data_IF_395202067640
#
_entry.id   IF_395202067640
#
_cell.length_a   1.000
_cell.length_b   1.000
_cell.length_c   1.000
_cell.angle_alpha   90.00
_cell.angle_beta   90.00
_cell.angle_gamma   90.00
#
_symmetry.space_group_name_H-M   'P 1'
#
loop_
_entity.id
_entity.type
_entity.pdbx_description
1 polymer ?
#
# COMPACT_ATOMS: atom_id res chain seq x y z
N UNK A 1 -2.46 -3.05 8.69
CA UNK A 1 -3.15 -2.20 8.84
C UNK A 1 -3.61 -1.66 7.56
N UNK A 2 -4.86 -2.04 7.01
CA UNK A 2 -5.32 -1.27 5.67
C UNK A 2 -5.23 0.32 6.00
N UNK A 3 -4.72 0.85 4.75
CA UNK A 3 -4.31 2.38 4.82
C UNK A 3 -4.91 3.48 3.71
N UNK A 4 -5.89 4.10 3.78
CA UNK A 4 -6.78 4.94 1.95
C UNK A 4 -6.33 6.01 2.27
N UNK A 5 -5.69 7.11 1.79
CA UNK A 5 -5.82 8.36 1.59
C UNK A 5 -5.17 9.03 2.95
N UNK A 6 -4.12 7.99 3.58
CA UNK A 6 -3.69 8.66 4.50
C UNK A 6 -4.18 8.63 6.12
N UNK A 7 -5.73 7.67 5.86
CA UNK A 7 -6.28 7.15 7.18
C UNK A 7 -5.95 5.41 7.19
N UNK A 8 -5.34 5.43 8.63
CA UNK A 8 -5.09 3.87 8.92
C UNK A 8 -6.64 3.36 9.50
N UNK A 9 -6.72 2.00 8.98
CA UNK A 9 -7.90 1.48 9.21
C UNK A 9 -7.24 -0.06 9.88
N UNK A 10 -8.08 -0.36 11.30
CA UNK A 10 -7.72 -1.65 11.98
C UNK A 10 -8.41 -2.54 11.11
N UNK A 11 -7.90 -3.57 10.68
CA UNK A 11 -7.72 -4.87 9.71
C UNK A 11 -9.37 -5.50 9.95
N UNK A 12 -9.89 -5.18 11.16
CA UNK A 12 -11.16 -5.83 11.45
C UNK A 12 -12.50 -4.26 11.50
N UNK A 13 -12.19 -3.40 10.88
CA UNK A 13 -12.96 -1.96 10.56
C UNK A 13 -13.15 -1.06 12.07
N UNK A 14 -12.87 -1.56 12.98
CA UNK A 14 -13.66 -1.11 13.99
C UNK A 14 -13.00 0.37 14.65
N UNK A 15 -12.12 0.47 14.05
CA UNK A 15 -11.33 1.90 14.58
C UNK A 15 -10.07 2.51 13.41
N UNK A 16 -10.32 4.03 13.25
CA UNK A 16 -9.34 4.62 12.04
C UNK A 16 -8.71 5.20 12.94
N UNK A 17 -7.27 5.50 12.38
CA UNK A 17 -6.72 6.59 12.97
C UNK A 17 -6.22 7.29 11.73
N UNK A 18 -6.85 9.04 11.74
CA UNK A 18 -6.44 9.64 10.56
C UNK A 18 -4.89 10.46 10.79
N UNK A 19 -4.66 10.91 9.69
CA UNK A 19 -3.36 11.65 9.74
C UNK A 19 -3.19 12.68 10.64
N UNK A 20 -3.97 13.54 11.23
CA UNK A 20 -3.76 14.30 11.82
C UNK A 20 -3.97 13.32 14.14
N UNK A 21 -3.44 12.37 13.36
CA UNK A 21 -3.36 11.66 15.07
C UNK A 21 -4.93 11.49 15.79
N UNK A 22 -5.86 11.40 15.44
CA UNK A 22 -6.95 11.48 16.00
C UNK A 22 -7.40 10.04 15.66
N UNK A 23 -7.85 9.08 16.57
CA UNK A 23 -8.78 7.66 16.31
C UNK A 23 -10.06 8.25 16.08
N UNK A 24 -10.45 7.60 15.62
CA UNK A 24 -12.30 7.15 15.06
C UNK A 24 -12.43 5.67 15.69
N UNK A 25 -13.30 5.54 16.39
CA UNK A 25 -14.17 4.60 16.43
C UNK A 25 -15.62 4.36 16.13
N UNK A 26 -15.38 3.47 15.19
CA UNK A 26 -17.00 3.28 14.83
C UNK A 26 -17.94 2.52 15.51
N UNK A 27 -19.11 2.27 15.54
CA UNK A 27 -20.10 1.91 15.60
C UNK A 27 -20.26 0.44 14.87
N UNK A 28 -21.10 -0.02 15.11
CA UNK A 28 -21.36 -2.21 14.49
C UNK A 28 -21.50 -1.56 13.61
N UNK A 29 -22.89 -0.60 13.04
CA UNK A 29 -23.65 -0.45 11.98
C UNK A 29 -22.56 -0.03 10.86
N UNK A 30 -21.83 1.11 11.64
CA UNK A 30 -21.18 1.92 10.29
C UNK A 30 -20.06 0.73 9.93
N UNK A 31 -19.33 0.05 10.80
CA UNK A 31 -18.44 -0.98 10.76
C UNK A 31 -18.69 -2.12 9.70
N UNK A 32 -20.35 -2.15 10.02
CA UNK A 32 -20.70 -3.41 9.05
C UNK A 32 -20.72 -2.61 7.36
N UNK A 33 -21.02 -1.40 7.14
CA UNK A 33 -21.48 -0.30 6.01
C UNK A 33 -19.56 -0.58 5.21
N UNK A 34 -18.32 0.04 6.17
CA UNK A 34 -16.98 -0.45 5.95
C UNK A 34 -16.68 -1.24 5.17
N UNK A 35 -17.46 -2.49 5.51
CA UNK A 35 -16.53 -3.62 5.47
C UNK A 35 -17.84 -4.53 4.03
N UNK A 36 -18.89 -3.82 4.09
CA UNK A 36 -19.13 -4.26 2.54
C UNK A 36 -19.04 -3.28 1.21
N UNK A 37 -18.34 -2.26 1.58
CA UNK A 37 -18.18 -1.27 0.60
C UNK A 37 -16.88 -1.77 0.35
N UNK A 38 -15.86 -2.23 0.96
CA UNK A 38 -14.27 -2.10 1.13
C UNK A 38 -13.75 -3.86 -0.01
N UNK A 39 -14.90 -4.36 0.74
CA UNK A 39 -15.02 -5.96 -0.08
C UNK A 39 -15.62 -5.72 -1.71
N UNK A 40 -16.28 -4.92 -1.93
CA UNK A 40 -16.72 -4.42 -3.22
C UNK A 40 -16.01 -3.26 -3.45
N UNK A 41 -14.85 -2.65 -3.30
CA UNK A 41 -14.14 -1.53 -3.80
C UNK A 41 -13.98 -1.43 -5.35
N UNK A 42 -14.34 -0.18 -5.63
CA UNK A 42 -14.85 0.26 -7.12
C UNK A 42 -16.08 -0.16 -7.39
N UNK A 43 -16.69 -0.98 -7.34
CA UNK A 43 -17.69 -1.26 -7.54
C UNK A 43 -19.41 -0.69 -6.92
N UNK A 44 -20.46 -0.39 -7.19
CA UNK A 44 -21.49 -0.28 -7.29
C UNK A 44 -22.36 -1.27 -5.59
N UNK A 45 -22.90 -0.44 -4.59
CA UNK A 45 -23.51 -1.22 -3.74
C UNK A 45 -24.51 -0.58 -3.67
N UNK A 46 -25.89 -1.46 -3.80
CA UNK A 46 -26.86 -0.45 -4.04
C UNK A 46 -27.61 -0.38 -2.42
N UNK A 47 -28.40 0.77 -2.21
CA UNK A 47 -29.22 0.63 -0.67
C UNK A 47 -29.38 -0.54 -0.45
N UNK A 48 -30.18 -0.99 -0.90
CA UNK A 48 -31.39 -2.17 -0.49
C UNK A 48 -30.06 -3.53 -0.09
N UNK A 49 -29.13 -3.53 -1.33
CA UNK A 49 -28.10 -4.42 -0.62
C UNK A 49 -27.61 -4.01 0.36
N UNK A 50 -26.95 -2.68 0.82
CA UNK A 50 -26.20 -1.96 2.29
C UNK A 50 -27.51 -2.09 3.32
N UNK A 51 -28.89 -2.14 3.17
CA UNK A 51 -29.71 -2.20 3.81
C UNK A 51 -30.02 -3.50 4.49
N UNK A 52 -30.11 -4.77 3.63
CA UNK A 52 -29.84 -6.05 3.99
C UNK A 52 -28.97 -6.48 5.27
N UNK A 53 -27.21 -5.77 4.48
CA UNK A 53 -26.40 -6.27 5.54
C UNK A 53 -26.38 -6.06 6.74
N UNK A 54 -26.99 -4.20 6.90
CA UNK A 54 -26.95 -3.91 7.98
C UNK A 54 -28.33 -4.71 9.23
N UNK A 55 -29.28 -5.41 8.40
CA UNK A 55 -30.19 -5.79 8.66
C UNK A 55 -29.69 -7.20 9.83
N UNK A 56 -28.58 -8.10 9.13
CA UNK A 56 -28.13 -8.54 9.50
C UNK A 56 -27.50 -8.78 10.62
N UNK A 57 -27.21 -7.66 11.33
CA UNK A 57 -26.88 -7.18 12.53
C UNK A 57 -27.58 -7.68 13.56
N UNK A 58 -28.81 -8.01 13.35
CA UNK A 58 -29.95 -7.84 14.50
C UNK A 58 -31.12 -6.56 14.68
N UNK A 59 -30.42 -5.73 13.72
CA UNK A 59 -31.31 -4.41 14.19
C UNK A 59 -32.14 -3.97 12.71
N UNK A 60 -33.62 -4.17 12.64
CA UNK A 60 -33.99 -3.55 11.25
C UNK A 60 -33.87 -2.07 10.70
N UNK A 61 -32.93 -2.02 9.47
CA UNK A 61 -32.20 -0.79 8.87
C UNK A 61 -32.84 -0.84 7.51
N UNK A 62 -33.82 0.44 7.97
CA UNK A 62 -34.09 0.97 6.26
C UNK A 62 -33.09 1.58 5.48
N UNK A 63 -33.29 1.71 3.94
CA UNK A 63 -32.55 2.58 3.35
C UNK A 63 -32.52 3.95 3.89
N UNK A 64 -32.82 4.86 4.48
CA UNK A 64 -33.33 5.94 5.39
C UNK A 64 -31.68 5.71 6.15
N UNK A 65 -31.62 4.99 6.90
CA UNK A 65 -30.63 4.42 7.69
C UNK A 65 -29.22 4.47 7.17
N UNK A 66 -29.07 3.89 5.88
CA UNK A 66 -28.17 3.76 4.98
C UNK A 66 -27.26 5.08 4.76
N UNK A 67 -28.55 5.74 4.49
CA UNK A 67 -27.58 7.31 4.17
C UNK A 67 -27.45 8.50 5.72
N UNK A 68 -27.40 7.87 6.05
CA UNK A 68 -27.37 8.84 7.46
C UNK A 68 -25.99 7.63 7.97
N UNK A 69 -25.94 6.39 7.63
CA UNK A 69 -24.60 6.52 8.10
C UNK A 69 -23.75 6.41 7.44
N UNK A 70 -23.58 6.89 6.23
CA UNK A 70 -23.04 7.08 5.15
C UNK A 70 -22.04 8.68 5.32
N UNK A 71 -23.44 9.02 5.78
CA UNK A 71 -23.06 10.58 6.26
C UNK A 71 -22.26 10.69 7.35
N UNK A 72 -21.94 10.06 8.28
CA UNK A 72 -21.84 10.07 9.75
C UNK A 72 -20.38 8.90 9.09
N UNK A 73 -20.36 8.11 8.62
CA UNK A 73 -18.98 7.76 8.12
C UNK A 73 -17.79 8.89 7.18
N UNK A 74 -18.51 9.86 6.20
CA UNK A 74 -18.09 10.72 5.86
C UNK A 74 -17.48 11.85 6.76
N UNK A 75 -18.30 11.92 7.81
CA UNK A 75 -17.89 13.03 8.50
C UNK A 75 -16.76 12.62 9.48
N UNK A 76 -16.86 11.00 9.77
CA UNK A 76 -15.59 10.71 10.73
C UNK A 76 -14.38 10.62 10.01
N UNK A 77 -14.38 10.29 8.16
CA UNK A 77 -13.19 10.47 7.69
C UNK A 77 -12.95 11.54 7.02
N UNK A 78 -13.51 13.14 7.31
CA UNK A 78 -13.05 14.43 7.03
C UNK A 78 -13.61 14.30 5.45
N UNK A 79 -14.67 13.32 4.82
CA UNK A 79 -14.68 12.52 3.15
C UNK A 79 -15.99 14.09 2.97
N UNK A 80 -15.51 14.66 1.91
CA UNK A 80 -16.71 15.85 0.64
C UNK A 80 -17.67 15.30 0.17
N UNK A 81 -18.66 15.02 0.33
CA UNK A 81 -19.34 14.45 -0.63
C UNK A 81 -19.57 15.09 -2.17
N UNK A 82 -19.12 16.13 -2.34
CA UNK A 82 -18.80 17.07 -3.68
C UNK A 82 -17.59 16.31 -4.20
N UNK A 83 -16.43 16.02 -3.34
CA UNK A 83 -15.29 15.63 -3.55
C UNK A 83 -14.84 14.53 -3.26
N UNK A 84 -15.65 13.25 -3.08
CA UNK A 84 -15.35 12.67 -2.09
C UNK A 84 -14.05 11.02 -2.38
N UNK A 85 -13.23 11.70 -1.51
CA UNK A 85 -12.24 10.67 -1.40
C UNK A 85 -12.36 9.10 -0.97
N UNK A 86 -13.58 8.26 -0.21
CA UNK A 86 -13.56 7.71 0.77
C UNK A 86 -14.80 7.08 -0.16
N UNK A 87 -16.20 6.98 -0.06
CA UNK A 87 -17.19 7.29 -0.42
C UNK A 87 -18.05 8.05 -1.32
N UNK A 88 -18.25 7.41 -2.78
CA UNK A 88 -18.75 8.69 -3.77
C UNK A 88 -19.85 7.71 -4.08
N UNK A 89 -21.23 9.04 -3.65
CA UNK A 89 -22.37 8.58 -4.46
C UNK A 89 -22.99 7.99 -5.77
N UNK A 90 -23.29 7.37 -5.85
CA UNK A 90 -23.78 6.97 -7.11
C UNK A 90 -25.60 7.34 -6.98
N UNK A 91 -25.74 8.00 -7.68
CA UNK A 91 -27.31 8.85 -7.41
C UNK A 91 -27.94 7.77 -8.43
N UNK A 92 -29.36 7.54 -7.58
CA UNK A 92 -30.35 6.54 -7.88
C UNK A 92 -29.69 5.26 -7.84
N UNK A 93 -29.06 4.70 -7.36
CA UNK A 93 -28.26 3.26 -6.94
C UNK A 93 -27.63 2.98 -5.96
N UNK A 94 -26.69 3.95 -5.50
CA UNK A 94 -26.12 3.33 -3.96
C UNK A 94 -24.87 4.49 -3.83
N UNK A 95 -24.05 3.02 -3.24
CA UNK A 95 -22.72 3.98 -2.86
C UNK A 95 -21.83 2.86 -3.56
N UNK A 96 -20.26 3.70 -3.54
CA UNK A 96 -18.85 3.48 -4.43
C UNK A 96 -18.19 3.54 -3.25
N UNK A 97 -16.93 2.46 -3.10
CA UNK A 97 -15.94 3.05 -1.81
C UNK A 97 -15.04 3.21 -3.37
N UNK A 98 -14.47 4.41 -3.34
CA UNK A 98 -13.24 4.87 -4.31
C UNK A 98 -11.97 4.90 -3.74
N UNK A 99 -12.11 4.66 -2.57
CA UNK A 99 -10.37 4.92 -2.29
C UNK A 99 -9.51 3.69 -2.32
N UNK A 100 -8.63 4.07 -3.22
CA UNK A 100 -7.71 2.76 -2.93
C UNK A 100 -6.60 2.95 -1.72
N UNK A 101 -6.76 1.34 -1.61
CA UNK A 101 -5.90 0.93 -0.36
C UNK A 101 -4.39 1.21 -0.93
N UNK A 102 -4.08 2.28 -0.70
CA UNK A 102 -2.56 2.84 -0.14
C UNK A 102 -2.02 1.52 1.15
N UNK A 103 -1.37 0.39 0.78
CA UNK A 103 -0.82 -0.65 1.05
C UNK A 103 0.40 0.20 1.60
N UNK A 104 0.33 0.34 3.35
CA UNK A 104 1.37 1.23 3.98
C UNK A 104 2.59 0.22 4.20
N UNK A 105 3.93 0.51 3.56
CA UNK A 105 4.91 -0.13 3.80
C UNK A 105 5.03 -0.39 5.19
N UNK A 106 3.97 -0.39 6.22
CA UNK A 106 4.21 -0.86 7.54
C UNK A 106 4.39 -2.35 8.02
N UNK A 107 4.04 -3.30 6.92
CA UNK A 107 4.25 -4.52 6.89
C UNK A 107 5.23 -5.05 5.70
N UNK A 108 6.10 -3.88 4.94
CA UNK A 108 7.01 -4.36 4.06
C UNK A 108 7.85 -4.81 4.81
N UNK A 109 8.30 -6.68 4.57
CA UNK A 109 9.85 -7.55 4.74
C UNK A 109 10.64 -6.65 4.30
N UNK A 110 10.43 -6.14 3.14
CA UNK A 110 11.76 -5.56 2.18
C UNK A 110 10.92 -4.68 1.75
N UNK A 111 11.65 -2.97 1.72
CA UNK A 111 11.36 -2.05 1.11
C UNK A 111 12.30 -2.15 -0.25
N UNK A 112 12.12 -1.80 -1.44
CA UNK A 112 13.16 -1.43 -2.70
C UNK A 112 13.01 0.48 -2.66
N UNK A 113 14.04 0.74 -2.08
CA UNK A 113 14.02 2.36 -2.28
C UNK A 113 14.78 2.94 -0.84
N UNK A 114 15.47 3.87 -0.96
CA UNK A 114 15.16 4.89 -2.48
C UNK A 114 15.84 5.29 -2.92
N UNK A 115 15.35 5.57 -4.31
CA UNK A 115 15.58 5.21 -5.96
C UNK A 115 16.62 5.91 -6.53
N UNK A 116 17.35 6.79 -6.17
CA UNK A 116 18.46 7.87 -6.64
C UNK A 116 19.30 7.67 -7.82
N UNK A 117 19.02 8.90 -8.31
CA UNK A 117 20.18 8.92 -9.86
C UNK A 117 18.73 8.89 -11.14
N UNK A 118 19.85 8.27 -12.33
CA UNK A 118 18.97 8.33 -13.61
C UNK A 118 18.11 6.28 -13.54
N UNK A 119 17.61 6.40 -12.51
CA UNK A 119 16.62 5.58 -12.51
C UNK A 119 15.60 5.22 -13.36
N UNK A 120 15.23 6.71 -13.92
CA UNK A 120 14.25 7.05 -14.70
C UNK A 120 15.01 5.95 -16.12
N UNK A 121 16.05 5.97 -16.18
CA UNK A 121 16.70 4.80 -17.36
C UNK A 121 15.60 3.45 -17.75
N UNK A 122 15.52 2.98 -19.42
CA UNK A 122 14.85 2.27 -18.96
C UNK A 122 15.23 0.65 -18.69
N UNK A 123 16.74 0.66 -18.81
CA UNK A 123 17.45 -0.62 -18.28
C UNK A 123 17.77 -0.55 -16.77
N UNK A 124 17.57 0.62 -15.64
CA UNK A 124 17.55 0.83 -14.62
C UNK A 124 15.95 0.33 -13.91
N UNK A 125 14.85 0.77 -14.59
CA UNK A 125 13.39 0.44 -14.59
C UNK A 125 13.15 -1.06 -14.71
N UNK A 126 13.89 -1.83 -15.75
CA UNK A 126 14.18 -3.17 -15.85
C UNK A 126 14.58 -3.78 -14.85
N UNK A 127 15.76 -3.27 -14.50
CA UNK A 127 16.75 -3.90 -13.08
C UNK A 127 15.58 -3.59 -11.63
N UNK A 128 15.38 -2.50 -11.68
CA UNK A 128 14.56 -2.35 -10.37
C UNK A 128 12.73 -3.75 -10.19
N UNK A 129 12.69 -3.65 -12.01
CA UNK A 129 11.55 -4.60 -11.75
C UNK A 129 11.95 -5.98 -11.44
N UNK A 130 12.68 -6.26 -12.24
CA UNK A 130 13.26 -7.40 -11.98
C UNK A 130 14.09 -8.27 -10.76
N UNK A 131 14.44 -7.25 -9.86
CA UNK A 131 15.34 -7.33 -8.67
C UNK A 131 14.27 -7.49 -7.59
N UNK A 132 12.88 -6.70 -7.93
CA UNK A 132 11.48 -7.01 -7.36
C UNK A 132 10.74 -7.97 -7.07
N UNK A 133 10.75 -8.76 -8.81
CA UNK A 133 10.22 -9.93 -8.72
C UNK A 133 11.24 -11.28 -8.21
N UNK A 134 12.50 -11.04 -8.47
CA UNK A 134 13.51 -12.14 -7.55
C UNK A 134 13.32 -12.49 -6.09
N UNK A 135 13.41 -10.85 -5.51
CA UNK A 135 13.19 -11.00 -3.97
C UNK A 135 11.76 -11.51 -3.42
N UNK A 136 10.77 -10.94 -4.26
CA UNK A 136 9.70 -11.60 -4.03
C UNK A 136 8.97 -12.87 -4.10
N UNK A 137 9.26 -13.12 -4.83
CA UNK A 137 10.05 -15.02 -5.51
C UNK A 137 10.55 -16.06 -4.26
N UNK A 138 12.01 -15.32 -4.00
CA UNK A 138 12.52 -16.05 -2.98
C UNK A 138 12.49 -15.63 -1.78
N UNK A 139 11.81 -14.34 -0.96
CA UNK A 139 11.59 -14.53 0.42
C UNK A 139 10.09 -14.84 0.67
N UNK A 140 9.21 -15.37 -0.20
CA UNK A 140 7.87 -16.33 -0.19
C UNK A 140 7.57 -15.71 1.27
N UNK A 141 6.31 -16.85 1.65
CA UNK A 141 6.08 -17.24 3.32
C UNK A 141 5.26 -15.95 4.01
N UNK A 142 4.55 -14.70 3.26
CA UNK A 142 4.09 -13.68 3.83
C UNK A 142 5.20 -12.47 4.13
N UNK A 143 6.45 -12.63 3.53
CA UNK A 143 7.26 -11.85 3.95
C UNK A 143 6.93 -10.44 2.36
N UNK A 144 6.38 -9.68 2.43
CA UNK A 144 5.69 -8.92 1.33
C UNK A 144 6.70 -7.43 1.02
N UNK A 145 7.68 -7.87 -0.10
CA UNK A 145 8.54 -6.78 -0.81
C UNK A 145 7.70 -5.70 -1.43
N UNK A 146 8.09 -4.36 -1.04
CA UNK A 146 7.56 -3.28 -1.83
C UNK A 146 8.13 -2.39 -2.40
N UNK A 147 8.07 -1.85 -3.81
CA UNK A 147 8.78 -0.62 -4.43
C UNK A 147 8.19 0.83 -3.71
N UNK A 148 9.41 1.26 -3.33
CA UNK A 148 8.50 2.96 -2.75
C UNK A 148 9.88 3.72 -3.26
N UNK A 149 10.23 4.76 -4.32
CA UNK A 149 11.05 5.37 -4.71
C UNK A 149 11.35 6.22 -3.69
N UNK A 150 10.51 6.63 -2.61
CA UNK A 150 11.33 7.27 -1.17
C UNK A 150 11.62 6.77 -0.43
N UNK A 151 11.92 5.34 -0.44
CA UNK A 151 12.17 4.59 0.71
C UNK A 151 11.61 4.29 1.81
N UNK A 152 10.23 4.55 1.73
CA UNK A 152 9.19 4.64 2.49
C UNK A 152 9.50 5.35 3.72
N UNK A 153 8.60 5.48 4.61
CA UNK A 153 9.07 6.12 6.48
C UNK A 153 9.59 5.08 6.85
N UNK A 154 10.24 5.79 7.81
CA UNK A 154 11.35 4.81 8.66
C UNK A 154 10.27 4.61 9.57
N UNK A 155 11.33 3.02 10.29
CA UNK A 155 10.64 2.00 11.30
C UNK A 155 9.31 1.10 10.75
N UNK A 156 8.65 1.44 9.42
CA UNK A 156 7.74 0.77 8.74
C UNK A 156 8.14 -0.42 8.13
N UNK A 157 9.34 -0.79 8.08
CA UNK A 157 9.59 -1.91 7.43
C UNK A 157 10.94 -2.70 8.07
N UNK A 158 11.23 -3.82 8.01
CA UNK A 158 12.56 -4.32 8.43
C UNK A 158 14.09 -4.72 7.66
N UNK A 159 13.34 -4.61 6.18
CA UNK A 159 15.09 -4.41 5.37
C UNK A 159 14.38 -3.25 4.93
N UNK A 160 15.31 -2.03 4.32
CA UNK A 160 15.38 -1.24 3.40
C UNK A 160 16.48 -1.95 2.57
N UNK A 161 16.53 -1.47 1.15
CA UNK A 161 16.96 -2.03 0.22
C UNK A 161 17.25 -0.35 -0.97
N UNK A 162 17.94 0.31 -0.57
CA UNK A 162 18.30 1.94 -1.83
C UNK A 162 19.08 1.40 -2.30
N UNK A 163 18.98 1.87 -3.69
CA UNK A 163 19.77 1.54 -5.62
C UNK A 163 19.91 3.47 -5.40
N UNK A 164 20.97 3.56 -6.01
CA UNK A 164 21.54 4.93 -6.16
C UNK A 164 22.69 4.50 -7.52
N UNK A 165 21.77 4.58 -9.17
CA UNK A 165 22.53 4.47 -10.04
C UNK A 165 22.84 5.45 -11.07
N UNK A 166 23.53 5.52 -11.87
CA UNK A 166 24.09 6.56 -12.84
C UNK A 166 23.94 5.39 -14.07
N UNK A 167 23.46 6.03 -14.87
CA UNK A 167 23.23 5.48 -16.33
C UNK A 167 23.95 6.42 -17.68
N UNK A 168 25.12 5.43 -18.38
CA UNK A 168 25.83 5.82 -19.52
C UNK A 168 25.75 4.86 -20.52
N UNK A 169 25.64 5.16 -21.94
CA UNK A 169 25.36 4.61 -23.14
C UNK A 169 25.40 3.23 -22.93
N UNK A 170 23.91 2.55 -22.67
CA UNK A 170 23.24 1.39 -22.61
C UNK A 170 24.06 0.40 -21.62
N UNK A 171 24.75 1.04 -20.39
CA UNK A 171 25.07 0.05 -18.73
C UNK A 171 24.48 1.30 -17.72
N UNK A 172 24.10 0.96 -16.53
CA UNK A 172 23.84 1.30 -15.36
C UNK A 172 24.75 0.67 -14.37
N UNK A 173 25.61 1.51 -14.02
CA UNK A 173 26.54 1.20 -12.62
C UNK A 173 25.37 2.40 -11.53
N UNK A 174 25.64 1.59 -10.29
CA UNK A 174 24.92 2.28 -9.14
C UNK A 174 25.72 1.01 -8.05
N UNK A 175 25.10 1.30 -6.74
CA UNK A 175 25.39 0.52 -5.97
C UNK A 175 23.84 0.43 -4.81
N UNK A 176 23.73 -0.73 -4.37
CA UNK A 176 22.62 -1.33 -3.88
C UNK A 176 22.84 -1.67 -2.21
N UNK A 177 22.30 -0.77 -1.37
CA UNK A 177 22.41 -1.03 -0.01
C UNK A 177 21.61 -0.98 0.40
N UNK A 178 22.05 -1.94 1.60
CA UNK A 178 21.24 -2.60 2.91
C UNK A 178 21.07 -2.35 4.19
N UNK A 179 19.64 -2.16 4.39
CA UNK A 179 19.31 -1.37 5.99
C UNK A 179 18.72 -1.96 7.01
N UNK A 180 18.67 -1.71 7.65
CA UNK A 180 17.93 -2.29 8.84
C UNK A 180 16.43 -1.29 9.47
N UNK A 181 15.51 -1.79 9.91
CA UNK A 181 14.73 -1.13 10.32
C UNK A 181 15.23 -0.18 11.69
N UNK A 182 15.87 -0.30 12.73
CA UNK A 182 16.28 0.42 13.84
C UNK A 182 17.27 1.19 13.83
N UNK A 183 18.39 0.88 11.99
CA UNK A 183 19.58 1.78 11.95
C UNK A 183 19.56 2.50 10.51
N UNK A 184 19.69 3.53 10.19
CA UNK A 184 20.27 3.91 8.90
C UNK A 184 21.60 4.00 8.44
N UNK A 185 22.34 2.75 9.21
CA UNK A 185 23.79 2.20 9.26
C UNK A 185 23.67 0.97 8.07
N UNK A 186 24.06 1.15 6.85
CA UNK A 186 24.15 -0.07 5.85
C UNK A 186 24.69 -1.32 6.53
N UNK A 187 23.55 -2.24 6.62
CA UNK A 187 24.45 -3.56 6.99
C UNK A 187 25.12 -3.95 5.93
N UNK A 188 24.85 -4.03 4.85
CA UNK A 188 25.23 -4.45 3.85
C UNK A 188 25.47 -3.75 2.54
N UNK A 189 26.32 -3.28 1.55
CA UNK A 189 26.60 -2.75 -0.19
C UNK A 189 27.05 -3.32 -0.75
N UNK A 190 26.55 -3.51 -2.15
CA UNK A 190 27.10 -3.93 -3.30
C UNK A 190 26.99 -3.07 -4.58
N UNK A 191 28.40 -2.85 -5.02
CA UNK A 191 28.05 -2.35 -6.43
C UNK A 191 28.15 -3.16 -7.42
N UNK A 192 27.17 -2.63 -8.11
CA UNK A 192 26.41 -3.63 -9.43
C UNK A 192 26.66 -2.40 -10.77
N UNK A 193 26.98 -3.16 -12.12
CA UNK A 193 26.96 -3.12 -13.09
C UNK A 193 26.32 -3.68 -14.05
N UNK A 194 25.49 -2.98 -14.95
CA UNK A 194 24.25 -3.58 -15.65
C UNK A 194 24.61 -3.56 -17.23
N UNK A 195 24.65 -4.30 -18.27
CA UNK A 195 24.47 -4.02 -19.42
C UNK A 195 23.57 -4.60 -20.09
N UNK A 196 22.80 -3.96 -20.86
CA UNK A 196 21.61 -3.87 -21.73
C UNK A 196 21.43 -5.66 -22.04
N UNK A 197 20.11 -6.04 -21.68
CA UNK A 197 20.19 -7.63 -22.30
C UNK A 197 20.36 -8.61 -20.64
N UNK A 198 21.28 -7.65 -19.53
CA UNK A 198 21.94 -8.74 -18.65
C UNK A 198 21.17 -8.47 -17.45
N UNK A 199 19.90 -7.71 -17.00
CA UNK A 199 19.22 -7.31 -16.33
C UNK A 199 18.89 -8.34 -15.08
N UNK A 200 18.78 -9.32 -15.88
CA UNK A 200 18.18 -10.83 -15.32
C UNK A 200 18.89 -11.34 -14.21
N UNK A 201 20.01 -11.69 -15.17
CA UNK A 201 21.05 -12.64 -14.24
C UNK A 201 22.02 -11.70 -13.02
N UNK A 202 21.92 -10.47 -13.16
CA UNK A 202 22.14 -9.81 -12.30
C UNK A 202 21.01 -9.36 -11.36
N UNK A 203 19.94 -9.56 -11.59
CA UNK A 203 18.66 -9.27 -10.40
C UNK A 203 18.64 -10.53 -9.83
N UNK A 204 19.00 -11.73 -10.19
CA UNK A 204 19.10 -13.38 -9.28
C UNK A 204 20.62 -13.10 -8.46
N UNK A 205 21.53 -12.30 -9.13
CA UNK A 205 22.38 -12.58 -8.12
C UNK A 205 22.38 -11.42 -6.62
N UNK A 206 21.54 -10.23 -7.18
CA UNK A 206 21.62 -9.30 -6.13
C UNK A 206 20.57 -9.59 -5.14
N UNK A 207 19.59 -10.73 -5.57
CA UNK A 207 18.75 -11.03 -4.69
C UNK A 207 19.16 -12.08 -3.75
N UNK A 208 19.85 -12.99 -4.26
CA UNK A 208 20.38 -13.58 -3.70
C UNK A 208 21.33 -13.18 -2.47
N UNK A 209 22.39 -11.92 -2.93
CA UNK A 209 23.19 -11.32 -1.97
C UNK A 209 22.23 -10.56 -1.20
N UNK A 210 21.27 -10.08 -1.09
CA UNK A 210 20.22 -9.48 -0.22
C UNK A 210 19.33 -10.97 0.99
N UNK A 211 19.41 -11.91 0.61
CA UNK A 211 18.79 -13.04 1.12
C UNK A 211 20.10 -13.67 2.22
N UNK A 212 21.37 -13.32 1.83
CA UNK A 212 22.33 -13.64 2.36
C UNK A 212 22.88 -12.65 3.22
N UNK A 213 22.16 -11.89 3.61
CA UNK A 213 22.30 -10.51 4.09
C UNK A 213 21.31 -10.03 5.12
N UNK A 214 20.34 -10.55 5.37
CA UNK A 214 19.10 -10.75 6.34
C UNK A 214 18.95 -12.08 7.12
#
# INVERSE_FOLDING_TARGET
MPSYEGVDFETSMRSARRADGCVVVFTRQERTLLLTLTRRAGAVVTRSELAQSLSQTGREAGERNVDFLVNKLRRHLKDDAREPRFVATQYGEGYVWVAQETRKTSDAFLVLGPLQGEVGAPLAQELVAQVHRQLASLLGGGRAVVIDASGGEKGQHQYGLALACIADEGRVHGVLTLTGRDSPRALASVRLVVERGHALPKAIELARWVRSSI
#
